data_IF_708794420486
#
_entry.id   IF_708794420486
#
_cell.length_a   1.000
_cell.length_b   1.000
_cell.length_c   1.000
_cell.angle_alpha   90.00
_cell.angle_beta   90.00
_cell.angle_gamma   90.00
#
_symmetry.space_group_name_H-M   'P 1'
#
loop_
_entity.id
_entity.type
_entity.pdbx_description
1 polymer ?
#
# COMPACT_ATOMS: atom_id res chain seq x y z
N UNK A 1 23.65 17.28 2.58
CA UNK A 1 23.00 16.62 1.02
C UNK A 1 23.84 17.30 -0.15
N UNK A 2 24.29 18.55 -0.54
CA UNK A 2 24.72 19.20 -1.84
C UNK A 2 25.66 18.50 -2.25
N UNK A 3 26.60 18.69 -1.07
CA UNK A 3 28.29 18.43 -1.54
C UNK A 3 28.43 17.10 -1.89
N UNK A 4 27.22 16.03 -0.76
CA UNK A 4 27.93 14.59 -1.06
C UNK A 4 27.22 14.00 -2.57
N UNK A 5 25.65 14.77 -2.72
CA UNK A 5 24.82 14.15 -4.62
C UNK A 5 25.69 14.96 -5.28
N UNK A 6 26.68 15.86 -5.21
CA UNK A 6 27.82 16.15 -6.39
C UNK A 6 28.16 15.25 -6.17
N UNK A 7 29.36 14.61 -5.29
CA UNK A 7 30.24 13.74 -5.31
C UNK A 7 29.57 12.19 -6.00
N UNK A 8 28.72 11.99 -5.36
CA UNK A 8 27.86 10.66 -6.24
C UNK A 8 27.45 10.84 -7.59
N UNK A 9 26.95 11.62 -8.08
CA UNK A 9 26.54 11.94 -9.38
C UNK A 9 27.75 12.15 -10.30
N UNK A 10 28.92 13.20 -10.03
CA UNK A 10 30.44 13.36 -10.40
C UNK A 10 30.90 11.58 -10.65
N UNK A 11 31.13 10.91 -9.97
CA UNK A 11 31.37 9.55 -10.35
C UNK A 11 30.20 8.55 -10.66
N UNK A 12 29.06 8.34 -10.52
CA UNK A 12 28.26 7.67 -10.59
C UNK A 12 26.87 8.30 -11.08
N UNK A 13 26.72 8.92 -12.34
CA UNK A 13 25.75 9.40 -12.92
C UNK A 13 24.22 9.03 -13.10
N UNK A 14 23.89 7.45 -12.37
CA UNK A 14 23.20 6.93 -12.86
C UNK A 14 22.37 5.90 -11.52
N UNK A 15 23.07 6.60 -10.22
CA UNK A 15 22.67 6.08 -9.04
C UNK A 15 21.47 7.20 -9.00
N UNK A 16 20.55 6.69 -8.33
CA UNK A 16 19.00 7.14 -7.51
C UNK A 16 19.92 7.78 -5.91
N UNK A 17 19.65 8.77 -5.71
CA UNK A 17 19.86 9.57 -4.94
C UNK A 17 18.62 10.06 -4.28
N UNK A 18 17.88 9.16 -2.96
CA UNK A 18 17.06 9.57 -2.02
C UNK A 18 17.66 10.61 -1.21
N UNK A 19 17.08 11.37 -0.34
CA UNK A 19 17.42 11.89 0.70
C UNK A 19 15.87 12.03 1.28
N UNK A 20 16.11 11.97 2.67
CA UNK A 20 15.23 11.22 3.61
C UNK A 20 14.38 13.14 4.02
N UNK A 21 13.13 13.44 4.72
CA UNK A 21 12.31 14.19 5.14
C UNK A 21 11.99 14.21 6.27
N UNK A 22 12.66 13.62 7.09
CA UNK A 22 12.84 12.83 8.49
C UNK A 22 11.62 12.18 8.77
N UNK A 23 11.49 11.79 10.15
CA UNK A 23 10.39 10.72 10.62
C UNK A 23 9.22 10.76 10.50
N UNK A 24 8.45 11.95 10.47
CA UNK A 24 7.01 12.48 10.48
C UNK A 24 6.71 13.10 9.03
N UNK A 25 5.39 13.14 9.06
CA UNK A 25 4.96 13.62 7.44
C UNK A 25 4.48 14.90 7.73
N UNK A 26 3.85 15.88 6.80
CA UNK A 26 3.70 17.12 7.49
C UNK A 26 2.23 16.98 7.75
N UNK A 27 2.74 18.42 8.99
CA UNK A 27 3.16 19.68 8.59
C UNK A 27 4.31 19.71 9.72
N UNK A 28 5.84 18.58 9.99
CA UNK A 28 6.51 18.78 10.54
C UNK A 28 7.80 19.72 9.32
N UNK A 29 8.49 20.26 10.58
CA UNK A 29 9.27 20.63 10.02
C UNK A 29 10.67 20.06 9.16
N UNK A 30 11.49 19.12 9.04
CA UNK A 30 12.46 18.36 8.88
C UNK A 30 11.25 17.87 7.08
N UNK A 31 10.23 17.76 6.85
CA UNK A 31 8.89 17.11 6.62
C UNK A 31 8.96 18.20 5.18
N UNK A 32 8.92 19.95 6.04
CA UNK A 32 8.49 20.94 4.61
C UNK A 32 9.78 21.41 3.85
N UNK A 33 10.88 21.89 5.21
CA UNK A 33 12.61 22.08 4.70
C UNK A 33 12.93 21.14 3.92
N UNK A 34 12.86 19.44 4.09
CA UNK A 34 13.50 18.94 3.29
C UNK A 34 12.64 18.53 1.84
N UNK A 35 11.18 18.98 1.93
CA UNK A 35 10.55 18.99 0.48
C UNK A 35 11.06 19.98 -0.24
N UNK A 36 11.21 21.04 0.38
CA UNK A 36 11.51 22.35 -0.38
C UNK A 36 13.22 22.46 -0.51
N UNK A 37 13.94 21.90 0.08
CA UNK A 37 15.29 21.46 -0.83
C UNK A 37 15.28 20.48 -1.59
N UNK A 38 14.55 19.53 -1.77
CA UNK A 38 14.66 18.65 -2.47
C UNK A 38 13.54 18.72 -4.13
N UNK A 39 13.00 19.69 -4.15
CA UNK A 39 12.59 20.34 -4.72
C UNK A 39 13.84 21.55 -6.15
N UNK A 40 13.88 22.19 -4.73
CA UNK A 40 15.41 23.12 -5.15
C UNK A 40 16.49 22.32 -5.91
N UNK A 41 17.07 21.29 -5.71
CA UNK A 41 18.10 20.59 -6.27
C UNK A 41 17.73 18.84 -6.88
N UNK A 42 16.49 18.89 -8.11
CA UNK A 42 15.69 17.87 -7.76
C UNK A 42 17.02 17.65 -8.86
N UNK A 43 18.05 18.30 -9.67
CA UNK A 43 19.05 17.73 -10.80
C UNK A 43 20.08 16.53 -9.84
N UNK A 44 20.03 16.63 -8.36
CA UNK A 44 21.11 15.97 -7.57
C UNK A 44 20.33 14.87 -6.85
N UNK A 45 18.58 14.96 -6.04
CA UNK A 45 18.16 14.08 -5.36
C UNK A 45 16.55 13.41 -6.67
N UNK A 46 16.67 12.54 -6.54
CA UNK A 46 15.32 11.97 -7.42
C UNK A 46 14.51 11.20 -6.64
N UNK A 47 14.50 11.43 -5.26
CA UNK A 47 13.41 11.14 -4.67
C UNK A 47 13.55 11.27 -3.34
N UNK A 48 12.64 11.41 -2.60
CA UNK A 48 12.33 11.64 -1.07
C UNK A 48 12.08 10.23 -0.45
N UNK A 49 12.73 10.38 0.26
CA UNK A 49 11.74 9.19 1.33
C UNK A 49 11.27 10.09 2.69
N UNK A 50 9.79 9.56 2.83
CA UNK A 50 8.88 9.73 3.24
C UNK A 50 8.35 8.47 4.45
N UNK A 51 8.22 9.21 5.83
CA UNK A 51 7.79 8.26 6.96
C UNK A 51 6.85 8.83 7.22
N UNK A 52 5.57 8.10 7.78
CA UNK A 52 4.82 8.08 8.72
C UNK A 52 4.08 6.57 9.47
N UNK A 53 3.80 7.07 10.74
CA UNK A 53 2.76 5.72 11.25
C UNK A 53 1.56 6.34 11.70
N UNK A 54 0.36 6.38 11.84
CA UNK A 54 -0.67 6.88 12.23
C UNK A 54 -1.81 5.88 11.90
N UNK A 55 -2.58 6.18 12.63
CA UNK A 55 -4.29 5.79 13.21
C UNK A 55 -4.56 5.70 12.12
N UNK A 56 -5.90 4.39 12.25
CA UNK A 56 -6.87 4.09 10.96
C UNK A 56 -7.54 5.35 10.69
N UNK A 57 -7.77 5.96 11.29
CA UNK A 57 -8.69 6.95 11.14
C UNK A 57 -8.23 7.68 10.13
N UNK A 58 -6.63 8.30 9.97
CA UNK A 58 -6.08 9.17 9.21
C UNK A 58 -6.21 8.56 8.12
N UNK A 59 -5.72 7.18 7.81
CA UNK A 59 -5.80 6.49 6.41
C UNK A 59 -6.85 6.58 6.08
N UNK A 60 -8.41 6.60 6.26
CA UNK A 60 -9.88 6.29 5.92
C UNK A 60 -9.26 8.00 5.18
N UNK A 61 -9.11 9.30 5.65
CA UNK A 61 -9.70 10.35 5.44
C UNK A 61 -8.25 10.93 4.43
N UNK A 62 -7.06 10.03 4.07
CA UNK A 62 -6.21 10.82 3.38
C UNK A 62 -5.49 9.56 2.29
N UNK A 63 -7.18 9.17 1.79
CA UNK A 63 -7.11 8.41 0.70
C UNK A 63 -6.39 8.57 -1.04
N UNK A 64 -6.51 10.16 -0.88
CA UNK A 64 -6.23 11.58 -1.58
C UNK A 64 -4.44 11.98 -1.45
N UNK A 65 -4.15 11.34 -0.35
CA UNK A 65 -2.52 12.07 0.04
C UNK A 65 -1.23 12.64 -1.00
N UNK A 66 -1.32 11.43 -1.94
CA UNK A 66 -0.37 11.25 -2.91
C UNK A 66 -0.81 12.53 -4.10
N UNK A 67 -2.48 12.82 -4.61
CA UNK A 67 -3.00 12.82 -5.80
C UNK A 67 -2.54 14.27 -6.33
N UNK A 68 -2.32 15.03 -5.49
CA UNK A 68 -1.76 16.16 -5.90
C UNK A 68 -0.36 16.87 -5.59
N UNK A 69 0.49 15.34 -5.50
CA UNK A 69 2.15 15.35 -5.33
C UNK A 69 2.64 15.73 -7.05
N UNK A 70 3.74 16.88 -7.29
CA UNK A 70 4.18 17.26 -8.28
C UNK A 70 4.92 16.11 -9.01
N UNK A 71 4.36 15.68 -10.35
CA UNK A 71 4.88 14.60 -10.88
C UNK A 71 6.05 15.11 -11.83
N UNK A 72 6.75 16.01 -11.51
CA UNK A 72 8.52 16.60 -12.21
C UNK A 72 9.11 16.86 -11.43
N UNK A 73 8.66 16.61 -10.60
CA UNK A 73 9.44 16.72 -8.89
C UNK A 73 10.32 15.45 -8.54
N UNK A 74 11.26 15.15 -7.92
CA UNK A 74 11.43 13.83 -7.33
C UNK A 74 10.57 13.80 -6.48
N UNK A 75 10.57 11.64 -7.04
CA UNK A 75 9.88 10.86 -7.06
C UNK A 75 9.93 10.70 -4.88
N UNK A 76 8.42 9.70 -4.97
CA UNK A 76 8.53 8.94 -3.31
C UNK A 76 9.08 7.52 -3.15
N UNK A 77 9.80 8.06 -1.88
CA UNK A 77 10.02 6.35 -1.48
C UNK A 77 9.37 6.49 -0.12
N UNK A 78 8.35 5.77 0.19
CA UNK A 78 7.65 5.68 1.45
C UNK A 78 8.41 4.32 2.39
N UNK A 79 9.50 4.95 2.77
CA UNK A 79 10.41 4.33 3.23
C UNK A 79 10.20 3.28 4.84
N UNK A 80 9.37 4.21 5.35
CA UNK A 80 8.87 3.62 6.28
C UNK A 80 6.90 4.20 7.26
N UNK A 81 6.12 2.84 6.73
CA UNK A 81 5.13 3.22 7.12
C UNK A 81 4.04 2.48 7.94
N UNK A 82 2.88 2.50 8.47
CA UNK A 82 2.20 1.48 9.29
C UNK A 82 1.16 2.25 9.73
N UNK A 83 -0.25 1.32 9.76
CA UNK A 83 -1.27 1.96 10.78
C UNK A 83 -0.64 1.06 12.53
N UNK A 84 -1.15 2.17 13.55
CA UNK A 84 -0.44 2.00 14.74
C UNK A 84 -1.54 0.52 15.41
N UNK A 85 -1.11 -0.35 15.04
CA UNK A 85 -1.40 -1.74 15.96
C UNK A 85 -1.42 -3.06 15.35
N UNK A 86 -1.73 -4.04 15.76
CA UNK A 86 -1.77 -5.19 14.45
C UNK A 86 -3.00 -5.95 14.44
N UNK A 87 -4.18 -5.25 14.56
CA UNK A 87 -5.62 -5.63 14.12
C UNK A 87 -6.12 -5.65 12.51
N UNK A 88 -6.83 -6.30 12.55
CA UNK A 88 -7.42 -6.69 11.05
C UNK A 88 -8.14 -5.05 10.52
N UNK A 89 -8.35 -4.32 11.30
CA UNK A 89 -8.68 -2.71 11.15
C UNK A 89 -7.60 -1.88 10.84
N UNK A 90 -6.33 -2.45 11.02
CA UNK A 90 -4.92 -1.81 10.79
C UNK A 90 -4.98 -2.59 9.23
N UNK A 91 -5.04 -3.54 9.30
CA UNK A 91 -4.45 -4.27 7.58
C UNK A 91 -5.99 -3.41 6.27
N UNK A 92 -6.42 -3.55 6.92
CA UNK A 92 -7.90 -2.90 5.81
C UNK A 92 -7.10 -1.50 5.71
N UNK A 93 -6.79 -0.70 6.26
CA UNK A 93 -6.80 0.95 5.92
C UNK A 93 -5.65 0.79 5.78
N UNK A 94 -4.49 -0.19 5.78
CA UNK A 94 -3.48 0.22 5.08
C UNK A 94 -3.37 -0.48 3.49
N UNK A 95 -4.22 -2.06 3.50
CA UNK A 95 -4.80 -2.21 1.38
C UNK A 95 -5.65 -0.77 1.18
N UNK A 96 -6.52 -0.38 1.32
CA UNK A 96 -6.91 1.56 1.41
C UNK A 96 -5.98 1.76 1.41
N UNK A 97 -4.57 2.31 1.63
CA UNK A 97 -3.64 3.27 1.60
C UNK A 97 -3.07 2.81 0.32
N UNK A 98 -2.50 1.62 -0.11
CA UNK A 98 -1.86 0.79 -1.16
C UNK A 98 -2.42 0.84 -2.26
N UNK A 99 -3.95 0.84 -2.30
CA UNK A 99 -4.91 1.06 -3.61
C UNK A 99 -4.77 2.72 -4.08
N UNK A 100 -4.54 3.53 -3.21
CA UNK A 100 -4.15 4.93 -3.14
C UNK A 100 -2.47 5.17 -4.04
N UNK A 101 -1.47 4.28 -2.88
CA UNK A 101 -0.26 4.32 -3.68
C UNK A 101 0.16 3.77 -5.08
N UNK A 102 -0.75 2.61 -5.63
CA UNK A 102 -0.58 1.79 -6.60
C UNK A 102 -0.87 3.32 -7.66
N UNK A 103 -2.48 3.87 -7.52
CA UNK A 103 -3.08 4.89 -8.19
C UNK A 103 -2.10 5.73 -8.55
N UNK A 104 -1.00 5.99 -7.18
CA UNK A 104 -0.11 7.57 -7.71
C UNK A 104 1.06 6.69 -8.16
N UNK A 105 1.82 5.62 -8.53
CA UNK A 105 2.55 4.97 -8.57
C UNK A 105 3.82 5.46 -9.76
N UNK A 106 3.26 6.82 -10.70
CA UNK A 106 4.00 7.45 -11.57
C UNK A 106 4.50 8.48 -10.24
N UNK A 107 4.28 8.66 -9.13
CA UNK A 107 5.08 9.34 -8.01
C UNK A 107 6.03 8.86 -6.89
N UNK A 108 5.13 7.68 -5.95
CA UNK A 108 5.39 6.49 -5.48
C UNK A 108 5.96 5.59 -6.32
N UNK A 109 7.25 5.53 -6.06
CA UNK A 109 7.66 4.22 -6.84
C UNK A 109 8.46 3.07 -5.97
N UNK A 110 8.75 3.67 -4.85
CA UNK A 110 8.72 2.28 -3.69
C UNK A 110 7.86 2.44 -2.17
N UNK A 111 7.41 1.58 -1.52
CA UNK A 111 6.83 1.48 -0.19
C UNK A 111 7.45 0.21 0.31
N UNK A 112 7.64 0.69 1.63
CA UNK A 112 8.39 -0.09 2.55
C UNK A 112 7.60 -0.35 4.03
N UNK A 113 6.71 -1.71 4.31
CA UNK A 113 6.30 -1.63 5.59
C UNK A 113 7.23 -1.45 6.99
N UNK A 114 7.21 -0.87 8.09
CA UNK A 114 8.13 -1.00 8.87
C UNK A 114 7.54 -0.98 10.01
N UNK A 115 7.96 -0.97 11.48
CA UNK A 115 9.37 -2.34 11.50
C UNK A 115 8.79 -3.78 11.09
N UNK A 116 9.54 -3.88 10.34
CA UNK A 116 9.19 -5.67 9.75
C UNK A 116 9.07 -6.57 10.95
N UNK A 117 10.30 -6.34 11.80
CA UNK A 117 10.49 -7.95 12.37
C UNK A 117 10.09 -7.80 14.09
N UNK A 118 9.48 -8.71 14.37
CA UNK A 118 9.89 -7.92 16.14
C UNK A 118 10.33 -9.52 16.51
N UNK A 119 11.76 -9.22 17.51
CA UNK A 119 11.71 -10.22 18.46
C UNK A 119 11.47 -10.16 19.76
N UNK A 120 10.47 -11.57 20.17
CA UNK A 120 9.45 -11.19 21.53
C UNK A 120 10.08 -11.16 22.46
N UNK A 121 11.34 -11.49 22.51
CA UNK A 121 12.62 -11.38 23.86
C UNK A 121 12.98 -9.67 24.10
N UNK A 122 12.40 -9.21 23.02
CA UNK A 122 13.63 -8.13 22.52
C UNK A 122 12.73 -6.58 22.08
N UNK A 123 11.19 -6.98 22.51
CA UNK A 123 10.44 -5.98 21.64
C UNK A 123 10.11 -4.38 22.40
N UNK A 124 10.75 -3.64 22.06
CA UNK A 124 10.69 -2.02 22.43
C UNK A 124 9.69 -1.05 21.04
N UNK A 125 9.09 -1.78 20.05
CA UNK A 125 8.31 -1.12 19.53
C UNK A 125 6.83 -1.92 18.96
N UNK A 126 5.78 -1.21 18.42
CA UNK A 126 4.62 -1.36 17.50
C UNK A 126 4.07 -0.62 16.67
N UNK A 127 3.61 -0.72 15.91
CA UNK A 127 3.48 -2.27 15.19
C UNK A 127 4.76 -2.81 14.68
N UNK A 128 4.28 -4.30 14.65
CA UNK A 128 5.57 -4.87 13.71
C UNK A 128 4.45 -5.94 13.12
N UNK A 129 5.50 -6.57 12.02
CA UNK A 129 4.31 -7.35 11.03
C UNK A 129 4.72 -8.94 11.28
N UNK A 130 6.50 -9.29 11.18
CA UNK A 130 6.93 -10.61 11.51
C UNK A 130 7.44 -10.66 13.13
N UNK A 131 6.75 -11.38 13.90
CA UNK A 131 7.17 -11.95 15.24
C UNK A 131 7.73 -13.15 15.39
N UNK A 132 8.81 -13.28 15.90
CA UNK A 132 9.34 -14.57 16.09
C UNK A 132 10.27 -14.65 17.61
N UNK A 133 10.70 -15.80 17.47
CA UNK A 133 11.87 -15.81 18.83
C UNK A 133 12.99 -17.33 18.40
N UNK A 134 13.75 -17.57 19.08
CA UNK A 134 14.93 -17.71 18.72
C UNK A 134 14.77 -19.30 18.10
N UNK A 135 13.58 -19.85 17.93
CA UNK A 135 13.59 -20.97 17.17
C UNK A 135 12.40 -21.24 15.90
N UNK A 136 11.25 -20.16 16.08
CA UNK A 136 10.34 -19.82 15.06
C UNK A 136 9.59 -18.42 14.81
N UNK A 137 8.89 -18.19 13.48
CA UNK A 137 8.14 -17.12 13.31
C UNK A 137 7.24 -17.82 14.23
N UNK A 138 6.53 -16.52 15.24
CA UNK A 138 5.39 -16.70 16.39
C UNK A 138 4.19 -16.23 15.93
N UNK A 139 4.49 -15.54 15.25
CA UNK A 139 2.99 -14.60 14.44
C UNK A 139 3.48 -14.38 13.55
N UNK A 140 2.49 -14.01 12.65
CA UNK A 140 2.30 -13.07 11.04
C UNK A 140 1.31 -12.40 11.37
N UNK A 141 1.05 -10.95 11.60
CA UNK A 141 -0.20 -10.17 11.55
C UNK A 141 -0.57 -9.60 9.99
N UNK A 142 -1.85 -9.69 10.20
CA UNK A 142 -3.02 -8.92 9.19
C UNK A 142 -2.74 -8.27 8.08
N UNK A 143 -1.46 -7.34 8.53
CA UNK A 143 -0.95 -6.55 7.99
C UNK A 143 0.37 -6.93 6.95
N UNK A 144 0.80 -8.24 7.66
CA UNK A 144 1.31 -9.07 6.66
C UNK A 144 0.48 -9.55 5.72
N UNK A 145 -0.51 -9.81 5.47
CA UNK A 145 -1.00 -10.83 5.05
C UNK A 145 -1.33 -9.73 3.64
N UNK A 146 -1.86 -8.53 4.19
CA UNK A 146 -2.05 -7.16 3.29
C UNK A 146 -0.74 -7.00 2.22
N UNK A 147 0.37 -7.15 2.80
CA UNK A 147 1.81 -6.91 2.10
C UNK A 147 1.99 -7.99 1.23
N UNK A 148 1.64 -9.25 1.42
CA UNK A 148 1.92 -10.31 0.64
C UNK A 148 0.92 -10.48 -0.46
N UNK A 149 -0.47 -10.24 -0.22
CA UNK A 149 -1.41 -9.68 -1.15
C UNK A 149 -0.67 -9.20 -2.24
N UNK A 150 -0.38 -7.92 -1.76
CA UNK A 150 0.11 -6.74 -2.58
C UNK A 150 1.35 -7.18 -3.45
N UNK A 151 2.44 -7.54 -2.74
CA UNK A 151 3.79 -8.16 -3.32
C UNK A 151 3.70 -9.13 -4.24
N UNK A 152 2.28 -10.26 -4.09
CA UNK A 152 2.06 -11.41 -5.19
C UNK A 152 1.55 -11.08 -6.58
N UNK A 153 0.76 -9.78 -6.39
CA UNK A 153 -0.12 -9.43 -7.41
C UNK A 153 0.69 -7.26 -7.91
N UNK A 154 1.67 -7.91 -8.02
CA UNK A 154 2.43 -6.38 -8.36
C UNK A 154 2.36 -5.96 -9.84
N UNK A 155 1.52 -5.34 -10.30
CA UNK A 155 1.78 -4.90 -11.43
C UNK A 155 2.44 -3.13 -11.97
N UNK A 156 3.20 -3.70 -13.15
CA UNK A 156 3.78 -2.42 -13.99
C UNK A 156 3.12 -0.99 -14.96
N UNK A 157 1.47 -1.59 -14.57
CA UNK A 157 0.75 -0.82 -15.33
C UNK A 157 -0.56 -0.70 -14.44
N UNK A 158 -0.85 0.56 -13.65
CA UNK A 158 -1.94 0.97 -13.10
C UNK A 158 -3.11 1.30 -14.45
N UNK A 159 -4.18 0.28 -13.91
CA UNK A 159 -5.61 0.79 -14.80
C UNK A 159 -6.43 1.76 -14.36
N UNK A 160 -6.69 2.89 -14.48
CA UNK A 160 -7.69 4.18 -13.75
C UNK A 160 -8.74 3.27 -13.82
N UNK A 161 -8.96 3.41 -12.52
CA UNK A 161 -10.52 2.68 -12.06
C UNK A 161 -11.01 3.58 -10.95
N UNK A 162 -12.71 3.70 -10.58
CA UNK A 162 -12.86 4.24 -9.44
C UNK A 162 -14.21 3.26 -9.07
N UNK A 163 -14.33 3.57 -7.88
CA UNK A 163 -16.07 3.38 -7.63
C UNK A 163 -16.93 4.62 -7.18
N UNK A 164 -18.18 4.00 -8.20
CA UNK A 164 -19.35 4.87 -7.50
C UNK A 164 -20.02 4.34 -6.28
N UNK A 165 -20.03 5.66 -5.42
CA UNK A 165 -20.31 4.53 -4.25
C UNK A 165 -20.97 6.15 -3.61
N UNK A 166 -22.13 5.48 -2.60
CA UNK A 166 -22.81 6.52 -1.34
C UNK A 166 -21.56 7.28 -0.88
N UNK A 167 -21.47 9.06 -0.63
CA UNK A 167 -20.78 9.57 0.22
C UNK A 167 -20.49 8.78 1.54
N UNK A 168 -21.71 8.38 2.30
CA UNK A 168 -21.41 7.49 3.73
C UNK A 168 -20.46 6.61 3.73
N UNK A 169 -20.47 6.01 3.14
CA UNK A 169 -19.49 4.93 2.68
C UNK A 169 -18.34 4.63 1.60
N UNK A 170 -17.98 5.99 1.31
CA UNK A 170 -16.74 5.50 0.22
C UNK A 170 -15.63 5.78 0.94
N UNK A 171 -15.41 6.51 2.20
CA UNK A 171 -13.84 6.31 2.71
C UNK A 171 -13.66 4.89 3.37
N UNK A 172 -14.98 3.63 3.43
CA UNK A 172 -14.14 2.04 3.58
C UNK A 172 -14.39 1.42 2.88
N UNK A 173 -14.02 1.61 1.30
CA UNK A 173 -14.08 1.12 0.06
C UNK A 173 -12.85 1.65 -0.52
N UNK A 174 -12.30 0.45 -1.35
CA UNK A 174 -11.00 0.82 -2.00
C UNK A 174 -10.87 -0.32 -3.28
N UNK A 175 -10.33 0.37 -4.70
CA UNK A 175 -9.73 -0.92 -5.00
C UNK A 175 -8.74 -0.62 -6.33
N UNK A 176 -7.74 -0.95 -6.08
CA UNK A 176 -6.99 -0.73 -7.51
C UNK A 176 -6.75 -2.23 -8.43
N UNK A 177 -6.45 -1.98 -9.86
CA UNK A 177 -6.48 -2.31 -10.62
C UNK A 177 -4.91 -2.48 -11.32
N UNK A 178 -4.62 -3.42 -11.38
CA UNK A 178 -2.93 -3.30 -11.80
C UNK A 178 -2.99 -4.55 -12.90
N UNK A 179 -1.82 -4.28 -14.10
CA UNK A 179 -1.91 -5.05 -15.04
C UNK A 179 0.39 -5.49 -15.06
N UNK A 180 0.50 -6.51 -14.85
CA UNK A 180 1.79 -6.87 -15.72
C UNK A 180 1.63 -7.11 -17.13
N UNK A 181 2.07 -5.81 -17.57
CA UNK A 181 2.59 -5.16 -19.29
C UNK A 181 3.43 -7.20 -19.82
N UNK A 182 4.27 -7.89 -19.03
CA UNK A 182 4.83 -9.19 -19.69
C UNK A 182 3.96 -9.89 -19.61
N UNK A 183 3.31 -10.58 -18.61
CA UNK A 183 2.17 -11.46 -18.78
C UNK A 183 1.41 -11.34 -19.74
N UNK A 184 0.71 -10.25 -19.30
CA UNK A 184 -0.74 -9.71 -19.46
C UNK A 184 -1.88 -9.47 -18.39
N UNK A 185 -0.89 -10.34 -17.08
CA UNK A 185 -1.95 -11.25 -15.73
C UNK A 185 -2.34 -9.43 -15.42
N UNK A 186 -3.84 -9.01 -15.18
CA UNK A 186 -4.20 -8.74 -14.25
C UNK A 186 -4.65 -8.69 -13.28
N UNK A 187 -4.78 -7.79 -12.11
CA UNK A 187 -5.44 -8.17 -10.80
C UNK A 187 -6.20 -7.08 -10.43
N UNK A 188 -7.37 -7.20 -9.92
CA UNK A 188 -8.24 -6.70 -9.15
C UNK A 188 -8.78 -6.83 -7.73
N UNK A 189 -7.93 -5.88 -7.14
CA UNK A 189 -8.04 -5.61 -5.50
C UNK A 189 -9.23 -4.96 -5.58
N UNK A 190 -9.58 -5.32 -4.36
CA UNK A 190 -10.65 -5.04 -3.18
C UNK A 190 -10.92 -4.78 -2.02
N UNK A 191 -10.93 -3.57 -1.17
CA UNK A 191 -11.07 -3.49 0.17
C UNK A 191 -12.77 -3.02 0.38
N UNK A 192 -12.87 -4.04 1.50
CA UNK A 192 -13.90 -3.58 2.29
C UNK A 192 -14.08 -3.52 3.86
N UNK A 193 -14.09 -1.91 3.61
CA UNK A 193 -13.89 -1.95 5.60
C UNK A 193 -15.33 -2.12 6.29
N UNK A 194 -16.17 -2.19 5.53
CA UNK A 194 -17.62 -2.16 6.45
C UNK A 194 -18.14 -3.28 7.01
N UNK A 195 -19.10 -2.96 8.04
CA UNK A 195 -19.47 -3.76 8.70
C UNK A 195 -20.07 -5.13 8.15
N UNK A 196 -20.26 -4.67 6.86
CA UNK A 196 -21.38 -5.19 6.06
C UNK A 196 -21.23 -5.87 4.70
N UNK A 197 -21.42 -6.82 4.22
CA UNK A 197 -21.36 -7.47 2.86
C UNK A 197 -21.70 -6.43 1.67
N UNK A 198 -20.79 -6.16 0.92
CA UNK A 198 -21.10 -5.25 -0.25
C UNK A 198 -20.41 -6.31 -1.66
N UNK A 199 -22.11 -5.64 -2.45
CA UNK A 199 -21.90 -6.39 -4.07
C UNK A 199 -21.32 -5.29 -4.78
N UNK A 200 -20.27 -5.43 -5.87
CA UNK A 200 -19.59 -4.39 -7.02
C UNK A 200 -19.93 -5.02 -7.80
N UNK A 201 -20.79 -4.80 -8.81
CA UNK A 201 -20.46 -4.90 -10.42
C UNK A 201 -18.81 -4.33 -10.61
N UNK A 202 -18.14 -5.15 -11.35
CA UNK A 202 -16.68 -4.69 -11.86
C UNK A 202 -17.47 -4.73 -13.17
N UNK A 203 -17.39 -3.30 -14.08
CA UNK A 203 -17.54 -2.51 -15.65
C UNK A 203 -16.09 -2.52 -16.08
N UNK A 204 -16.07 -2.52 -17.53
CA UNK A 204 -15.28 -2.31 -18.11
C UNK A 204 -13.99 -3.42 -18.72
N UNK A 205 -14.10 -4.57 -17.89
CA UNK A 205 -13.46 -5.86 -18.12
C UNK A 205 -14.30 -7.17 -18.00
N UNK A 206 -13.94 -8.21 -18.37
CA UNK A 206 -13.95 -9.39 -18.38
C UNK A 206 -13.18 -10.42 -17.02
N UNK A 207 -14.11 -10.53 -15.96
CA UNK A 207 -13.81 -11.92 -14.83
C UNK A 207 -13.81 -13.09 -15.44
N UNK A 208 -13.11 -14.16 -16.27
CA UNK A 208 -13.15 -15.56 -16.49
C UNK A 208 -14.28 -15.78 -15.60
N UNK A 209 -15.17 -17.08 -16.15
CA UNK A 209 -15.23 -17.83 -15.01
C UNK A 209 -14.45 -18.47 -14.02
N UNK A 210 -14.48 -19.02 -12.82
CA UNK A 210 -13.65 -19.56 -11.72
C UNK A 210 -12.45 -18.83 -12.18
N UNK A 211 -12.40 -17.60 -11.84
CA UNK A 211 -11.34 -16.69 -11.46
C UNK A 211 -10.85 -16.83 -10.36
N UNK A 212 -9.50 -17.00 -9.99
CA UNK A 212 -9.04 -17.38 -8.71
C UNK A 212 -9.24 -15.59 -8.22
N UNK A 213 -9.67 -16.20 -6.69
CA UNK A 213 -10.13 -14.75 -5.58
C UNK A 213 -9.37 -15.10 -4.35
N UNK A 214 -8.02 -14.62 -4.21
CA UNK A 214 -7.45 -15.06 -2.53
C UNK A 214 -7.32 -13.43 -2.00
N UNK A 215 -7.71 -14.02 -0.20
CA UNK A 215 -8.29 -13.26 0.57
C UNK A 215 -8.15 -13.50 1.49
N UNK A 216 -8.52 -12.22 3.01
CA UNK A 216 -9.09 -12.44 4.01
C UNK A 216 -10.23 -11.68 4.84
N UNK A 217 -10.54 -12.01 5.60
CA UNK A 217 -11.72 -11.14 6.19
C UNK A 217 -11.71 -11.52 7.84
N UNK A 218 -11.78 -10.72 9.02
CA UNK A 218 -12.30 -11.02 9.97
C UNK A 218 -12.93 -9.97 10.90
N UNK A 219 -12.81 -10.31 12.60
CA UNK A 219 -13.75 -8.30 13.38
C UNK A 219 -12.38 -7.77 13.01
N UNK A 220 -12.57 -6.09 13.18
CA UNK A 220 -11.68 -5.63 13.46
C UNK A 220 -10.90 -5.51 14.51
N UNK A 221 -10.74 -6.35 15.51
CA UNK A 221 -10.05 -6.77 16.64
C UNK A 221 -9.49 -7.73 16.27
N UNK A 222 -10.03 -8.21 15.46
CA UNK A 222 -8.65 -9.65 15.67
C UNK A 222 -7.17 -9.39 14.82
N UNK A 223 -6.53 -10.39 15.59
CA UNK A 223 -4.98 -9.92 15.68
C UNK A 223 -4.48 -10.99 14.39
N UNK A 224 -5.38 -12.22 14.54
CA UNK A 224 -5.04 -13.04 13.25
C UNK A 224 -6.45 -13.28 12.53
N UNK A 225 -5.62 -13.47 10.99
CA UNK A 225 -6.60 -13.96 9.57
C UNK A 225 -6.14 -15.19 9.04
N UNK A 226 -7.05 -15.60 8.60
CA UNK A 226 -6.42 -17.09 7.78
C UNK A 226 -7.10 -15.92 6.09
N UNK A 227 -5.90 -16.42 4.83
CA UNK A 227 -5.96 -16.09 3.42
C UNK A 227 -6.62 -17.39 3.23
N UNK A 228 -7.99 -17.14 2.33
CA UNK A 228 -8.45 -18.19 1.46
C UNK A 228 -8.44 -17.82 0.20
N UNK A 229 -8.53 -19.13 -0.63
CA UNK A 229 -8.84 -18.92 -2.07
C UNK A 229 -9.99 -19.41 -2.06
N UNK A 230 -10.97 -18.98 -3.17
CA UNK A 230 -12.16 -18.95 -3.49
C UNK A 230 -11.95 -18.67 -5.14
N UNK A 231 -13.38 -18.93 -5.60
CA UNK A 231 -13.64 -18.26 -7.31
C UNK A 231 -14.88 -18.22 -7.48
N UNK A 232 -14.33 -17.37 -8.26
CA UNK A 232 -15.63 -15.83 -8.89
C UNK A 232 -15.90 -16.27 -10.66
N UNK A 233 -16.74 -15.47 -10.62
CA UNK A 233 -17.38 -15.47 -12.27
C UNK A 233 -18.27 -14.23 -12.09
N UNK A 234 -18.40 -13.65 -13.55
CA UNK A 234 -19.04 -12.65 -13.52
C UNK A 234 -18.50 -11.29 -13.22
N UNK A 235 -19.58 -10.24 -13.57
CA UNK A 235 -19.34 -8.77 -13.18
C UNK A 235 -19.46 -8.61 -11.45
N UNK A 236 -20.24 -9.84 -10.90
CA UNK A 236 -20.86 -9.15 -9.97
C UNK A 236 -19.88 -10.07 -8.89
N UNK A 237 -19.04 -9.19 -7.81
CA UNK A 237 -18.34 -9.78 -7.43
C UNK A 237 -19.42 -9.10 -5.59
N UNK A 238 -19.11 -10.16 -4.54
CA UNK A 238 -19.44 -9.84 -2.96
C UNK A 238 -18.53 -10.45 -2.08
N UNK A 239 -18.14 -8.92 -1.70
CA UNK A 239 -16.78 -9.05 -0.26
C UNK A 239 -17.63 -8.88 1.20
N UNK A 240 -17.19 -10.13 1.21
CA UNK A 240 -17.79 -10.30 2.72
C UNK A 240 -17.25 -8.55 3.76
N UNK A 241 -17.77 -9.02 4.47
CA UNK A 241 -17.28 -7.89 5.34
C UNK A 241 -16.22 -7.70 6.26
N UNK A 242 -15.44 -6.48 6.92
CA UNK A 242 -14.33 -6.88 6.64
C UNK A 242 -13.32 -7.32 6.17
N UNK A 243 -13.27 -7.02 4.56
CA UNK A 243 -12.45 -7.98 4.16
C UNK A 243 -11.21 -7.18 2.84
N UNK A 244 -10.24 -8.10 2.59
CA UNK A 244 -9.27 -7.96 1.17
C UNK A 244 -9.67 -8.90 0.64
N UNK A 245 -9.76 -8.77 -1.16
CA UNK A 245 -10.06 -10.02 -2.34
C UNK A 245 -9.02 -9.03 -3.10
N UNK A 246 -8.51 -9.96 -3.64
CA UNK A 246 -7.46 -9.64 -4.76
C UNK A 246 -8.00 -10.91 -5.70
N UNK A 247 -8.54 -10.47 -6.92
CA UNK A 247 -8.50 -11.25 -8.49
C UNK A 247 -7.80 -11.50 -8.73
N UNK A 248 -7.40 -12.46 -9.50
CA UNK A 248 -6.49 -12.77 -10.44
C UNK A 248 -7.15 -13.25 -12.23
N UNK A 249 -6.59 -12.09 -13.05
CA UNK A 249 -7.12 -12.33 -14.28
C UNK A 249 -6.02 -12.74 -15.28
N UNK A 250 -6.04 -13.68 -15.79
CA UNK A 250 -4.69 -14.45 -16.98
C UNK A 250 -4.94 -13.45 -17.99
N UNK A 251 -3.94 -13.44 -18.75
CA UNK A 251 -3.84 -13.10 -20.00
C UNK A 251 -5.22 -13.83 -20.78
N UNK A 252 -5.84 -13.12 -21.54
CA UNK A 252 -7.07 -14.06 -22.47
C UNK A 252 -6.19 -13.85 -23.86
#
# INVERSE_FOLDING_TARGET
YEMICKAIKEKYPDIIVCGTVGPFHNPSADYIEGWHFAKAHHDLIDMVDEHYYESPGWFLHHQDYYDDYDRKGPKVYLGEWASRDRRVENALVEAIHLCNVERNGDIVSMASYAPLLCNEAHLNWNPDMIYFNADSITALTPSYYTQQLWGNSAGDCYLASHFSLPETIRYRVASSVVRDQKTGTTWVKLVNALPQSLTVDVKGMTIPQGAEAVGFSGQPNDKNVKVESTRVSGSMITLKPYSVTVITIPRQ
#
